data_IF_456824645212
#
_entry.id   IF_456824645212
#
_cell.length_a   1.000
_cell.length_b   1.000
_cell.length_c   1.000
_cell.angle_alpha   90.00
_cell.angle_beta   90.00
_cell.angle_gamma   90.00
#
_symmetry.space_group_name_H-M   'P 1'
#
loop_
_entity.id
_entity.type
_entity.pdbx_description
1 polymer ?
#
# COMPACT_ATOMS: atom_id res chain seq x y z
N UNK A 1 58.92 -29.00 -18.58
CA UNK A 1 57.78 -27.99 -17.91
C UNK A 1 56.42 -28.63 -17.68
N UNK A 2 56.04 -27.76 -15.93
CA UNK A 2 55.30 -29.13 -15.28
C UNK A 2 53.45 -27.93 -16.12
N UNK A 3 52.60 -29.15 -16.35
CA UNK A 3 51.08 -29.31 -16.97
C UNK A 3 50.61 -28.70 -15.69
N UNK A 4 50.02 -27.37 -15.18
CA UNK A 4 49.38 -26.72 -14.59
C UNK A 4 48.09 -26.52 -15.55
N UNK A 5 47.02 -26.76 -14.93
CA UNK A 5 45.37 -26.08 -15.32
C UNK A 5 44.46 -26.89 -16.26
N UNK A 6 44.10 -27.97 -15.55
CA UNK A 6 42.79 -27.84 -16.05
C UNK A 6 41.70 -28.76 -14.93
N UNK A 7 42.55 -29.19 -13.91
CA UNK A 7 41.88 -29.72 -13.02
C UNK A 7 41.26 -28.57 -11.62
N UNK A 8 41.88 -27.59 -11.83
CA UNK A 8 41.17 -26.02 -11.15
C UNK A 8 40.61 -25.30 -11.68
N UNK A 9 40.11 -25.35 -12.78
CA UNK A 9 39.75 -24.57 -13.55
C UNK A 9 38.02 -25.18 -13.80
N UNK A 10 38.07 -26.69 -13.74
CA UNK A 10 36.69 -27.49 -13.46
C UNK A 10 36.29 -27.83 -12.01
N UNK A 11 36.66 -27.84 -11.42
CA UNK A 11 36.50 -27.17 -9.94
C UNK A 11 36.01 -26.03 -9.82
N UNK A 12 36.15 -24.62 -10.05
CA UNK A 12 36.21 -23.67 -9.94
C UNK A 12 34.65 -23.35 -10.84
N UNK A 13 34.60 -23.50 -11.69
CA UNK A 13 32.87 -23.66 -12.39
C UNK A 13 32.00 -24.67 -11.78
N UNK A 14 32.68 -25.82 -11.42
CA UNK A 14 31.11 -26.79 -10.78
C UNK A 14 30.96 -25.72 -8.96
N UNK A 15 31.94 -25.33 -8.43
CA UNK A 15 31.19 -24.60 -7.15
C UNK A 15 30.32 -23.55 -7.56
N UNK A 16 31.06 -22.47 -8.76
CA UNK A 16 29.95 -21.61 -9.27
C UNK A 16 28.51 -22.00 -9.69
N UNK A 17 28.34 -23.29 -10.47
CA UNK A 17 27.22 -23.57 -10.87
C UNK A 17 26.51 -23.99 -10.13
N UNK A 18 27.14 -24.29 -8.74
CA UNK A 18 26.47 -24.87 -8.09
C UNK A 18 25.95 -24.06 -6.39
N UNK A 19 26.83 -22.71 -6.57
CA UNK A 19 26.26 -21.57 -5.67
C UNK A 19 24.94 -21.22 -6.61
N UNK A 20 25.30 -20.39 -7.71
CA UNK A 20 23.85 -19.94 -8.78
C UNK A 20 23.30 -20.52 -9.09
N UNK A 21 23.31 -22.26 -8.79
CA UNK A 21 21.88 -22.55 -8.95
C UNK A 21 20.95 -22.82 -6.84
N UNK A 22 21.52 -22.90 -6.25
CA UNK A 22 21.22 -22.82 -4.83
C UNK A 22 20.55 -21.27 -4.79
N UNK A 23 21.12 -20.41 -5.11
CA UNK A 23 21.08 -18.73 -5.12
C UNK A 23 20.07 -18.66 -6.20
N UNK A 24 19.67 -19.32 -7.34
CA UNK A 24 18.19 -18.91 -8.17
C UNK A 24 17.19 -20.14 -7.37
N UNK A 25 17.10 -20.59 -6.71
CA UNK A 25 16.22 -21.80 -5.45
C UNK A 25 16.01 -20.61 -4.76
N UNK A 26 16.72 -19.96 -3.94
CA UNK A 26 16.40 -19.11 -3.37
C UNK A 26 15.66 -17.80 -3.11
N UNK A 27 16.03 -17.16 -4.65
CA UNK A 27 15.23 -15.74 -5.16
C UNK A 27 13.71 -16.44 -5.66
N UNK A 28 13.70 -17.47 -5.63
CA UNK A 28 11.97 -18.16 -6.44
C UNK A 28 11.38 -18.61 -5.02
N UNK A 29 12.10 -19.21 -4.10
CA UNK A 29 11.54 -19.47 -2.22
C UNK A 29 11.26 -17.65 -1.82
N UNK A 30 11.90 -17.00 -1.84
CA UNK A 30 11.76 -15.81 -1.50
C UNK A 30 10.38 -14.50 -2.65
N UNK A 31 10.45 -15.13 -3.58
CA UNK A 31 9.35 -14.62 -4.59
C UNK A 31 8.05 -15.15 -4.18
N UNK A 32 8.05 -16.49 -3.62
CA UNK A 32 6.96 -17.28 -3.56
C UNK A 32 6.49 -17.11 -2.37
N UNK A 33 7.53 -16.80 -1.04
CA UNK A 33 7.36 -16.41 0.24
C UNK A 33 6.43 -15.45 0.41
N UNK A 34 6.95 -14.33 -0.12
CA UNK A 34 6.67 -12.65 -0.68
C UNK A 34 5.07 -12.69 -0.32
N UNK A 35 4.60 -13.68 -2.04
CA UNK A 35 3.88 -13.47 -2.81
C UNK A 35 2.57 -14.18 -1.93
N UNK A 36 2.91 -15.22 -0.95
CA UNK A 36 2.44 -15.79 0.00
C UNK A 36 1.97 -14.87 1.35
N UNK A 37 2.87 -14.35 2.06
CA UNK A 37 2.41 -13.60 2.82
C UNK A 37 1.45 -12.68 2.61
N UNK A 38 1.57 -11.90 1.14
CA UNK A 38 0.74 -10.86 0.61
C UNK A 38 -0.90 -11.50 0.15
N UNK A 39 -0.91 -12.48 0.39
CA UNK A 39 -2.34 -12.95 -0.21
C UNK A 39 -3.28 -12.63 0.34
N UNK A 40 -3.37 -12.02 1.53
CA UNK A 40 -4.84 -11.16 2.02
C UNK A 40 -4.58 -9.56 1.88
N UNK A 41 -3.77 -8.57 1.47
CA UNK A 41 -3.18 -7.66 1.19
C UNK A 41 -2.33 -7.63 2.70
N UNK A 42 -2.06 -8.19 3.47
CA UNK A 42 -1.56 -8.19 5.08
C UNK A 42 0.25 -7.45 4.34
N UNK A 43 0.26 -6.83 5.52
CA UNK A 43 1.71 -6.33 6.03
C UNK A 43 2.60 -7.27 6.34
N UNK A 44 3.73 -7.33 5.39
CA UNK A 44 5.01 -8.30 5.88
C UNK A 44 5.98 -7.58 6.43
N UNK A 45 6.31 -8.44 7.32
CA UNK A 45 7.58 -8.28 8.20
C UNK A 45 9.02 -9.00 7.42
N UNK A 46 9.98 -8.09 7.05
CA UNK A 46 11.23 -8.38 6.63
C UNK A 46 11.97 -9.62 7.47
N UNK A 47 11.36 -9.68 8.63
CA UNK A 47 11.96 -10.74 9.28
C UNK A 47 10.92 -12.29 9.10
N UNK A 48 10.00 -12.05 8.58
CA UNK A 48 9.26 -13.32 8.29
C UNK A 48 9.53 -13.87 6.80
N UNK A 49 9.66 -12.74 5.92
CA UNK A 49 10.61 -13.33 4.78
C UNK A 49 11.87 -14.02 5.20
N UNK A 50 12.99 -13.51 5.94
CA UNK A 50 14.09 -13.67 5.69
C UNK A 50 13.72 -15.04 6.92
N UNK A 51 13.01 -15.64 7.78
CA UNK A 51 12.87 -16.84 8.37
C UNK A 51 12.31 -17.72 7.55
N UNK A 52 11.54 -17.74 6.37
CA UNK A 52 10.48 -18.28 6.50
C UNK A 52 11.54 -18.95 4.49
N UNK A 53 12.02 -18.29 4.00
CA UNK A 53 12.35 -18.50 2.68
C UNK A 53 14.26 -18.36 2.86
N UNK A 54 14.96 -18.12 3.97
CA UNK A 54 16.43 -18.26 4.18
C UNK A 54 17.11 -18.31 5.52
N UNK A 55 15.91 -19.03 6.06
CA UNK A 55 16.58 -19.56 7.62
C UNK A 55 16.94 -18.40 8.47
N UNK A 56 16.49 -17.12 8.34
CA UNK A 56 16.56 -16.40 9.13
C UNK A 56 18.33 -15.34 8.22
N UNK A 57 18.32 -16.02 7.58
CA UNK A 57 20.04 -15.08 7.07
C UNK A 57 19.84 -13.76 6.52
N UNK A 58 20.04 -13.22 7.01
CA UNK A 58 20.00 -11.27 7.14
C UNK A 58 21.02 -11.31 5.86
N UNK A 59 22.09 -11.13 5.78
CA UNK A 59 23.41 -10.94 4.60
C UNK A 59 22.39 -11.29 3.15
N UNK A 60 22.04 -12.91 3.39
CA UNK A 60 21.55 -13.34 1.83
C UNK A 60 20.41 -12.08 1.56
N UNK A 61 19.85 -12.17 2.39
CA UNK A 61 18.41 -11.20 2.04
C UNK A 61 19.06 -10.04 0.97
N UNK A 62 19.49 -9.33 1.99
CA UNK A 62 19.90 -8.04 1.69
C UNK A 62 20.32 -8.07 0.12
N UNK A 63 21.43 -9.54 -0.49
CA UNK A 63 22.19 -9.70 -1.17
C UNK A 63 21.22 -10.07 -2.70
N UNK A 64 20.28 -11.34 -2.82
CA UNK A 64 19.01 -11.19 -3.38
C UNK A 64 18.05 -10.76 -3.31
N UNK A 65 17.63 -9.84 -2.50
CA UNK A 65 16.26 -8.76 -3.12
C UNK A 65 16.27 -7.78 -4.06
N UNK A 66 17.14 -7.43 -4.28
CA UNK A 66 17.06 -6.67 -5.42
C UNK A 66 16.15 -7.84 -6.76
N UNK A 67 17.22 -8.50 -6.92
CA UNK A 67 16.52 -9.40 -8.02
C UNK A 67 15.25 -9.77 -7.44
N UNK A 68 14.90 -10.36 -7.02
CA UNK A 68 13.40 -10.82 -6.57
C UNK A 68 12.51 -9.25 -6.63
N UNK A 69 13.10 -8.18 -6.37
CA UNK A 69 12.08 -7.12 -6.65
C UNK A 69 11.95 -6.78 -8.00
N UNK A 70 13.00 -7.52 -8.81
CA UNK A 70 13.28 -6.57 -10.02
C UNK A 70 11.66 -8.35 -10.87
N UNK A 71 11.70 -9.34 -10.57
CA UNK A 71 11.08 -10.46 -10.79
C UNK A 71 9.35 -9.53 -10.16
N UNK A 72 9.51 -9.31 -9.26
CA UNK A 72 8.25 -8.85 -8.77
C UNK A 72 7.89 -7.97 -9.43
N UNK A 73 8.41 -7.10 -10.20
CA UNK A 73 7.97 -5.93 -11.09
C UNK A 73 7.93 -6.29 -12.41
N UNK A 74 8.84 -7.19 -13.00
CA UNK A 74 8.92 -7.40 -14.35
C UNK A 74 7.35 -8.76 -14.54
N UNK A 75 7.54 -9.42 -13.68
CA UNK A 75 6.87 -10.88 -14.27
C UNK A 75 6.05 -10.73 -13.92
N UNK A 76 5.31 -10.18 -12.31
CA UNK A 76 4.16 -10.49 -11.70
C UNK A 76 3.66 -9.31 -11.92
N UNK A 77 4.00 -7.80 -12.14
CA UNK A 77 3.71 -6.46 -11.79
C UNK A 77 3.38 -6.36 -10.30
N UNK A 78 4.23 -6.32 -9.29
CA UNK A 78 3.92 -5.83 -8.25
C UNK A 78 5.20 -5.63 -7.79
N UNK A 79 4.95 -4.12 -6.77
CA UNK A 79 5.86 -3.76 -6.52
C UNK A 79 5.86 -3.68 -4.74
N UNK A 80 6.97 -3.87 -3.79
CA UNK A 80 7.20 -3.79 -2.89
C UNK A 80 7.42 -2.07 -2.42
N UNK A 81 6.29 -1.70 -1.27
CA UNK A 81 6.84 -0.76 -0.78
C UNK A 81 6.74 -0.95 0.58
N UNK A 82 7.77 0.34 1.20
CA UNK A 82 8.05 0.38 2.80
C UNK A 82 7.13 0.70 3.62
N UNK A 83 6.76 0.09 4.55
CA UNK A 83 5.94 0.59 5.61
C UNK A 83 6.29 1.43 6.49
N UNK A 84 6.52 2.71 7.02
CA UNK A 84 7.24 3.25 8.04
C UNK A 84 6.40 2.96 9.35
N UNK A 85 7.25 2.14 10.33
CA UNK A 85 6.68 1.76 11.37
C UNK A 85 7.27 1.37 12.63
N UNK A 86 7.60 2.92 13.05
CA UNK A 86 8.05 3.06 14.29
C UNK A 86 9.15 1.57 14.47
N UNK A 87 10.37 1.88 14.02
CA UNK A 87 11.53 1.23 14.07
C UNK A 87 11.63 -0.67 13.40
N UNK A 88 10.37 -1.21 13.07
CA UNK A 88 9.81 -2.32 12.31
C UNK A 88 10.11 -2.05 10.96
N UNK A 89 10.98 -3.06 10.20
CA UNK A 89 11.33 -3.07 8.80
C UNK A 89 9.92 -3.95 8.36
N UNK A 90 8.68 -2.94 7.89
CA UNK A 90 7.67 -3.75 7.54
C UNK A 90 7.39 -3.07 5.66
N UNK A 91 6.52 -3.81 5.35
CA UNK A 91 6.40 -3.73 3.12
C UNK A 91 4.94 -4.10 3.40
N UNK A 92 4.22 -3.79 2.17
CA UNK A 92 3.10 -4.02 1.52
C UNK A 92 4.01 -4.38 0.00
N UNK A 93 3.02 -5.38 -0.40
CA UNK A 93 2.99 -5.53 -2.22
C UNK A 93 1.79 -4.73 -2.74
N UNK A 94 2.10 -3.79 -3.52
CA UNK A 94 1.21 -3.31 -4.61
C UNK A 94 1.26 -3.53 -5.67
N UNK A 95 0.55 -3.52 -6.62
CA UNK A 95 0.06 -3.86 -7.48
C UNK A 95 0.48 -2.43 -8.93
N UNK A 96 1.25 -3.00 -9.58
CA UNK A 96 1.93 -2.01 -10.66
C UNK A 96 0.69 -1.80 -11.83
N UNK A 97 -0.46 -2.83 -12.19
CA UNK A 97 -1.02 -3.09 -13.11
C UNK A 97 -2.08 -2.20 -12.97
N UNK A 98 -2.85 -1.64 -13.85
CA UNK A 98 -4.06 -0.95 -13.53
C UNK A 98 -4.62 -1.54 -13.02
N UNK A 99 -5.72 -1.29 -11.90
CA UNK A 99 -6.90 -2.20 -11.21
C UNK A 99 -8.05 -2.01 -12.57
N UNK A 100 -8.74 -3.22 -12.52
CA UNK A 100 -9.83 -3.24 -13.55
C UNK A 100 -10.71 -2.62 -13.20
N UNK A 101 -12.16 -2.32 -13.89
CA UNK A 101 -13.45 -1.66 -13.46
C UNK A 101 -14.10 -2.37 -12.19
N UNK A 102 -14.17 -1.93 -11.23
CA UNK A 102 -14.96 -2.63 -10.15
C UNK A 102 -16.24 -3.75 -10.54
N UNK A 103 -16.86 -3.36 -11.76
CA UNK A 103 -18.07 -4.65 -12.85
C UNK A 103 -17.09 -5.74 -13.30
N UNK A 104 -15.69 -5.75 -13.29
CA UNK A 104 -14.78 -6.67 -13.72
C UNK A 104 -14.60 -7.72 -12.23
N UNK A 105 -14.98 -7.08 -10.78
CA UNK A 105 -14.66 -7.95 -10.11
C UNK A 105 -15.92 -8.93 -9.52
N UNK A 106 -15.15 -9.91 -8.83
CA UNK A 106 -16.36 -10.84 -8.15
C UNK A 106 -16.87 -9.92 -6.81
N UNK A 107 -18.48 -10.13 -7.18
CA UNK A 107 -19.30 -10.18 -6.18
C UNK A 107 -18.65 -9.69 -4.89
N UNK A 108 -18.08 -10.81 -4.02
CA UNK A 108 -17.03 -10.37 -2.98
C UNK A 108 -16.32 -9.56 -2.88
N UNK A 109 -15.50 -8.95 -4.10
CA UNK A 109 -14.35 -8.51 -3.91
C UNK A 109 -15.01 -6.64 -4.38
N UNK A 110 -15.84 -6.80 -5.08
CA UNK A 110 -17.02 -5.86 -5.68
C UNK A 110 -17.35 -5.09 -4.20
N UNK A 111 -18.02 -5.43 -3.55
CA UNK A 111 -18.73 -5.03 -2.18
C UNK A 111 -17.68 -4.34 -1.50
N UNK A 112 -16.21 -5.26 -1.52
CA UNK A 112 -14.90 -4.50 -0.68
C UNK A 112 -14.90 -3.46 -1.19
N UNK A 113 -14.56 -3.63 -2.50
CA UNK A 113 -13.44 -2.35 -2.59
C UNK A 113 -14.94 -1.10 -3.07
N UNK A 114 -16.07 -1.71 -3.25
CA UNK A 114 -17.11 -0.28 -2.71
C UNK A 114 -17.16 0.55 -1.80
N UNK A 115 -17.01 -0.39 -0.31
CA UNK A 115 -16.85 0.47 0.49
C UNK A 115 -15.75 1.24 0.52
N UNK A 116 -14.14 0.28 0.40
CA UNK A 116 -13.73 1.00 0.58
C UNK A 116 -12.96 2.27 0.39
N UNK A 117 -13.44 2.77 -1.36
CA UNK A 117 -13.38 3.50 -2.14
C UNK A 117 -14.71 4.79 -1.77
N UNK A 118 -16.01 4.58 -0.98
CA UNK A 118 -16.12 5.36 -0.62
C UNK A 118 -15.97 5.59 0.96
N UNK A 119 -15.27 5.40 1.69
CA UNK A 119 -14.60 5.32 2.71
C UNK A 119 -13.34 6.45 2.31
N UNK A 120 -12.53 6.14 1.43
CA UNK A 120 -10.90 6.74 1.00
C UNK A 120 -11.89 7.93 0.21
N UNK A 121 -13.00 8.40 -0.57
CA UNK A 121 -13.56 9.32 -1.19
C UNK A 121 -13.95 10.04 -0.16
N UNK A 122 -14.08 9.84 0.97
CA UNK A 122 -15.17 10.98 2.21
C UNK A 122 -13.98 11.27 2.99
N UNK A 123 -12.64 10.17 2.77
CA UNK A 123 -11.39 10.99 3.53
C UNK A 123 -10.79 11.95 2.75
N UNK A 124 -10.82 11.54 1.66
CA UNK A 124 -9.94 12.71 0.49
C UNK A 124 -10.70 13.94 0.66
N UNK A 125 -11.97 13.73 0.60
CA UNK A 125 -12.91 15.42 0.62
C UNK A 125 -12.88 16.19 1.69
N UNK A 126 -12.56 15.89 2.57
CA UNK A 126 -11.86 16.22 3.84
C UNK A 126 -11.03 16.67 3.88
N UNK A 127 -10.09 17.11 3.09
CA UNK A 127 -8.44 17.39 3.14
C UNK A 127 -7.72 16.19 3.91
N UNK A 128 -8.03 14.87 3.76
CA UNK A 128 -6.97 13.85 4.05
C UNK A 128 -7.01 13.21 5.69
N UNK A 129 -7.61 14.06 6.77
CA UNK A 129 -7.13 13.46 7.99
C UNK A 129 -8.94 13.54 8.58
N UNK A 130 -9.89 13.01 9.07
CA UNK A 130 -10.75 12.66 9.85
C UNK A 130 -10.94 12.43 11.15
N UNK A 131 -12.04 12.79 12.09
CA UNK A 131 -12.08 11.83 13.04
C UNK A 131 -13.10 10.65 12.74
N UNK A 132 -12.61 9.38 13.23
CA UNK A 132 -13.51 8.53 13.15
C UNK A 132 -14.57 8.77 13.40
N UNK A 133 -15.57 8.86 14.02
CA UNK A 133 -16.39 9.23 14.44
C UNK A 133 -17.62 10.29 13.57
N UNK A 134 -16.54 11.12 12.75
CA UNK A 134 -17.60 11.75 11.85
C UNK A 134 -17.28 10.83 10.63
N UNK A 135 -16.47 9.95 10.44
CA UNK A 135 -16.78 8.89 9.37
C UNK A 135 -17.23 7.99 9.55
N UNK A 136 -17.87 7.69 10.39
CA UNK A 136 -19.09 6.59 10.94
C UNK A 136 -20.54 7.29 10.89
N UNK A 137 -20.24 8.75 11.09
CA UNK A 137 -21.67 9.43 11.52
C UNK A 137 -22.20 10.00 9.79
N UNK A 138 -21.08 9.82 8.81
CA UNK A 138 -21.37 9.97 7.29
C UNK A 138 -21.68 8.95 6.53
N UNK A 139 -21.00 7.46 6.94
CA UNK A 139 -21.49 6.21 6.79
C UNK A 139 -23.37 5.51 7.21
N UNK A 140 -23.40 6.00 8.19
CA UNK A 140 -24.79 6.19 8.68
C UNK A 140 -25.99 6.49 7.80
N UNK A 141 -26.03 8.17 7.18
CA UNK A 141 -26.38 8.88 6.71
C UNK A 141 -26.77 7.95 4.95
N UNK A 142 -25.78 7.36 4.90
CA UNK A 142 -26.03 6.69 3.36
C UNK A 142 -26.41 5.42 3.81
N UNK A 143 -27.18 4.83 4.96
CA UNK A 143 -27.56 3.86 5.49
C UNK A 143 -26.05 2.56 5.99
N UNK A 144 -25.01 2.64 6.29
CA UNK A 144 -24.21 1.64 6.25
C UNK A 144 -24.10 2.35 7.99
N UNK A 145 -24.53 1.03 8.76
CA UNK A 145 -24.37 1.29 10.15
C UNK A 145 -23.50 0.21 10.88
N UNK A 146 -22.00 1.15 11.72
CA UNK A 146 -21.53 0.05 12.15
C UNK A 146 -21.89 -1.12 13.35
N UNK A 147 -22.97 -0.77 13.82
CA UNK A 147 -23.08 -2.27 14.74
C UNK A 147 -23.55 -3.35 13.90
N UNK A 148 -24.54 -2.88 13.03
CA UNK A 148 -25.34 -4.05 12.54
C UNK A 148 -24.85 -4.51 11.25
N UNK A 149 -25.20 -5.77 10.81
CA UNK A 149 -24.83 -6.18 9.47
C UNK A 149 -25.59 -5.70 8.46
N UNK A 150 -24.74 -5.06 6.93
CA UNK A 150 -25.26 -4.34 6.21
C UNK A 150 -25.32 -5.64 4.64
N UNK A 151 -26.93 -5.57 4.58
CA UNK A 151 -27.40 -6.74 3.35
C UNK A 151 -26.46 -6.80 2.07
N UNK A 152 -25.19 -5.45 1.82
CA UNK A 152 -24.72 -5.59 0.46
C UNK A 152 -23.36 -6.49 1.15
N UNK A 153 -23.25 -5.33 2.30
CA UNK A 153 -21.70 -5.19 2.86
C UNK A 153 -20.96 -6.13 4.15
N UNK A 154 -22.16 -6.80 4.32
CA UNK A 154 -21.41 -7.59 5.60
C UNK A 154 -21.52 -6.73 7.09
N UNK A 155 -20.76 -7.40 7.73
CA UNK A 155 -20.03 -6.52 8.51
C UNK A 155 -19.46 -5.41 8.14
N UNK A 156 -19.58 -4.15 8.55
CA UNK A 156 -18.89 -2.62 7.81
C UNK A 156 -17.77 -2.37 8.98
N UNK A 157 -18.13 -3.20 10.12
CA UNK A 157 -17.01 -2.65 11.01
C UNK A 157 -15.71 -3.30 11.11
N UNK A 158 -15.91 -4.60 10.52
CA UNK A 158 -15.18 -5.98 10.30
C UNK A 158 -14.07 -5.49 9.41
N UNK A 159 -15.07 -4.84 7.73
CA UNK A 159 -14.65 -4.93 6.55
C UNK A 159 -13.80 -3.36 6.84
N UNK A 160 -13.98 -2.15 7.98
CA UNK A 160 -13.31 -1.38 7.75
C UNK A 160 -11.59 -1.54 8.60
N UNK A 161 -11.84 -2.65 9.75
CA UNK A 161 -11.12 -3.33 10.51
C UNK A 161 -9.65 -3.85 9.49
N UNK A 162 -10.08 -4.42 8.54
CA UNK A 162 -9.40 -4.87 7.93
C UNK A 162 -8.65 -4.16 6.49
N UNK A 163 -9.29 -2.98 6.02
CA UNK A 163 -8.82 -1.93 5.35
C UNK A 163 -7.28 -1.39 6.05
N UNK A 164 -7.50 -1.09 7.37
CA UNK A 164 -6.54 -0.45 8.59
C UNK A 164 -5.30 -2.14 8.68
N UNK A 165 -5.85 -3.04 8.21
CA UNK A 165 -4.52 -4.19 8.03
C UNK A 165 -3.80 -4.50 7.07
N UNK A 166 -4.85 -4.11 6.10
CA UNK A 166 -4.45 -3.77 4.75
C UNK A 166 -3.56 -2.68 4.22
N UNK A 167 -3.32 -1.55 5.10
CA UNK A 167 -2.45 -0.52 4.88
C UNK A 167 -3.43 0.66 4.27
N UNK A 168 -4.85 0.22 3.66
CA UNK A 168 -5.43 1.39 2.97
C UNK A 168 -5.94 2.66 4.10
N UNK A 169 -6.21 2.48 5.25
CA UNK A 169 -6.39 3.60 6.20
C UNK A 169 -5.54 3.36 7.13
N UNK A 170 -5.23 4.76 7.34
CA UNK A 170 -4.25 4.75 8.87
C UNK A 170 -5.05 5.54 10.22
N UNK A 171 -5.26 4.43 11.44
CA UNK A 171 -5.83 5.17 12.66
C UNK A 171 -4.72 5.53 13.56
N UNK A 172 -4.63 6.57 14.17
CA UNK A 172 -4.09 7.30 15.15
C UNK A 172 -4.76 8.00 15.67
N UNK A 173 -4.35 8.24 17.31
CA UNK A 173 -4.93 8.82 18.40
C UNK A 173 -3.79 10.69 18.09
N UNK A 174 -4.73 11.49 18.37
CA UNK A 174 -4.11 13.03 18.17
C UNK A 174 -4.83 13.73 19.33
N UNK A 175 -3.99 14.36 20.06
CA UNK A 175 -4.02 15.56 21.38
C UNK A 175 -4.65 16.88 20.68
N UNK A 176 -5.92 17.16 20.62
CA UNK A 176 -6.31 18.72 20.20
C UNK A 176 -6.14 19.26 21.75
N UNK A 177 -5.43 20.78 21.41
CA UNK A 177 -5.58 21.58 22.49
C UNK A 177 -6.62 22.13 22.84
N UNK A 178 -7.73 21.96 23.99
CA UNK A 178 -8.54 22.53 24.59
C UNK A 178 -9.78 20.80 24.25
N UNK A 179 -8.88 19.46 23.98
CA UNK A 179 -9.86 18.58 24.53
C UNK A 179 -9.57 17.58 25.44
N UNK A 180 -9.96 17.36 26.14
CA UNK A 180 -9.91 16.50 27.13
C UNK A 180 -9.76 15.20 27.35
N UNK A 181 -10.05 14.65 25.93
CA UNK A 181 -9.65 13.05 25.71
C UNK A 181 -9.08 13.42 24.31
N UNK A 182 -7.97 12.00 23.92
CA UNK A 182 -7.55 11.47 22.98
C UNK A 182 -8.52 11.50 22.34
N UNK A 183 -8.61 12.36 20.55
CA UNK A 183 -9.53 11.91 19.58
C UNK A 183 -8.75 10.92 18.93
N UNK A 184 -9.55 9.86 18.07
CA UNK A 184 -9.22 9.10 17.07
C UNK A 184 -9.59 9.47 15.91
N UNK A 185 -8.32 9.30 14.97
CA UNK A 185 -8.25 10.35 13.77
C UNK A 185 -8.27 9.01 12.35
N UNK A 186 -8.45 9.13 11.38
CA UNK A 186 -8.47 8.38 10.24
C UNK A 186 -7.72 8.57 9.09
N UNK A 187 -6.73 8.36 8.26
CA UNK A 187 -6.50 9.15 6.79
C UNK A 187 -5.78 8.30 6.19
N UNK A 188 -5.77 8.57 4.69
CA UNK A 188 -4.93 7.75 3.73
C UNK A 188 -3.68 6.66 4.05
N UNK A 189 -3.56 5.50 3.92
CA UNK A 189 -2.69 4.55 4.16
C UNK A 189 -1.86 4.34 3.26
N UNK A 190 -0.76 4.46 3.38
CA UNK A 190 0.33 3.99 2.14
C UNK A 190 -0.10 3.11 1.02
N UNK A 191 -0.95 2.08 1.42
CA UNK A 191 -1.68 1.19 0.12
C UNK A 191 -2.44 2.32 -0.36
N UNK A 192 -3.31 2.97 -0.04
CA UNK A 192 -4.31 3.93 -0.68
C UNK A 192 -3.04 4.80 -1.55
N UNK A 193 -2.38 5.37 -1.27
CA UNK A 193 -1.52 6.64 -1.70
C UNK A 193 -0.65 5.91 -3.15
N UNK A 194 -0.70 4.91 -3.03
CA UNK A 194 -0.01 3.97 -3.99
C UNK A 194 -1.13 3.21 -5.30
N UNK A 195 -2.26 2.26 -4.15
CA UNK A 195 -2.82 1.98 -5.37
C UNK A 195 -4.02 3.13 -5.90
N UNK A 196 -4.44 4.16 -5.45
CA UNK A 196 -5.77 4.78 -5.50
C UNK A 196 -5.16 5.99 -6.22
N UNK A 197 -5.67 6.53 -7.31
CA UNK A 197 -5.35 8.24 -8.00
C UNK A 197 -6.17 8.68 -7.41
N UNK A 198 -5.66 9.20 -6.96
CA UNK A 198 -6.37 11.19 -6.47
C UNK A 198 -7.52 11.49 -7.40
N UNK A 199 -6.79 11.79 -8.71
CA UNK A 199 -7.12 12.29 -10.05
C UNK A 199 -8.63 11.64 -10.02
N UNK A 200 -8.57 10.06 -10.36
CA UNK A 200 -9.89 9.02 -10.35
C UNK A 200 -11.02 9.40 -9.26
N UNK A 201 -10.08 9.27 -8.23
CA UNK A 201 -11.04 9.31 -7.04
C UNK A 201 -11.76 10.96 -7.10
N UNK A 202 -11.47 11.76 -7.53
CA UNK A 202 -12.00 13.47 -7.06
C UNK A 202 -12.80 12.66 -8.47
N UNK A 203 -12.50 12.75 -9.67
CA UNK A 203 -13.57 12.65 -10.85
C UNK A 203 -14.83 12.10 -10.56
N UNK A 204 -14.60 10.59 -10.00
CA UNK A 204 -15.68 9.82 -9.19
C UNK A 204 -16.81 10.45 -8.48
N UNK A 205 -16.36 10.96 -7.09
CA UNK A 205 -16.78 11.53 -6.30
C UNK A 205 -17.86 12.60 -6.97
N UNK A 206 -16.94 13.25 -7.74
CA UNK A 206 -17.68 14.51 -8.32
C UNK A 206 -18.86 14.59 -9.16
N UNK A 207 -18.65 13.25 -10.02
CA UNK A 207 -19.99 12.33 -10.74
C UNK A 207 -21.53 11.76 -9.93
N UNK A 208 -20.51 11.47 -8.47
CA UNK A 208 -21.64 10.70 -7.42
C UNK A 208 -22.20 12.05 -6.59
N UNK A 209 -21.84 13.08 -6.56
CA UNK A 209 -22.27 14.46 -5.87
C UNK A 209 -23.03 15.39 -6.97
N UNK A 210 -22.74 14.89 -8.68
CA UNK A 210 -23.20 15.91 -9.40
C UNK A 210 -22.21 17.20 -9.06
N UNK A 211 -21.43 17.38 -9.11
CA UNK A 211 -20.37 18.44 -9.01
C UNK A 211 -19.18 19.00 -9.93
N UNK A 212 -18.71 19.98 -9.74
CA UNK A 212 -17.69 20.04 -10.80
C UNK A 212 -16.42 19.83 -10.07
N UNK A 213 -15.08 19.33 -10.40
CA UNK A 213 -14.41 19.17 -9.96
C UNK A 213 -13.82 20.34 -8.89
N UNK A 214 -13.53 21.42 -9.87
CA UNK A 214 -13.59 23.15 -9.37
C UNK A 214 -14.40 23.54 -7.84
N UNK A 215 -14.78 22.88 -7.82
CA UNK A 215 -16.17 23.13 -6.21
C UNK A 215 -14.90 22.95 -5.02
N UNK A 216 -14.11 21.78 -5.70
CA UNK A 216 -13.19 21.09 -4.33
C UNK A 216 -11.77 21.82 -4.71
N UNK A 217 -11.60 23.04 -4.39
CA UNK A 217 -10.05 23.59 -5.28
C UNK A 217 -8.73 22.85 -4.20
N UNK A 218 -8.85 22.40 -3.17
CA UNK A 218 -7.54 22.14 -2.53
C UNK A 218 -7.18 20.60 -3.42
N UNK A 219 -8.56 19.99 -3.74
CA UNK A 219 -8.19 18.01 -4.03
C UNK A 219 -8.30 18.90 -5.76
N UNK A 220 -8.63 19.86 -6.66
CA UNK A 220 -8.33 20.28 -8.03
C UNK A 220 -7.32 20.48 -7.85
N UNK A 221 -6.51 21.62 -7.09
CA UNK A 221 -5.05 21.79 -7.56
C UNK A 221 -3.73 20.52 -7.34
N UNK A 222 -4.54 19.69 -6.41
CA UNK A 222 -3.28 18.46 -5.99
C UNK A 222 -3.05 17.65 -7.06
N UNK A 223 -4.38 17.35 -7.50
CA UNK A 223 -4.79 16.34 -8.76
C UNK A 223 -4.06 17.44 -10.13
N UNK A 224 -3.49 18.31 -9.94
CA UNK A 224 -2.86 19.50 -11.42
C UNK A 224 -1.56 19.38 -11.27
N UNK A 225 -1.20 18.87 -10.08
CA UNK A 225 0.68 19.17 -10.27
C UNK A 225 1.03 20.40 -9.12
N UNK A 226 0.22 21.34 -9.27
CA UNK A 226 0.50 22.68 -8.87
C UNK A 226 0.69 22.81 -7.19
N UNK A 227 1.96 21.72 -6.64
CA UNK A 227 2.15 21.83 -5.36
C UNK A 227 2.81 23.66 -5.41
N UNK A 228 2.29 23.98 -4.22
CA UNK A 228 3.08 25.31 -4.00
C UNK A 228 4.62 25.54 -4.02
N UNK A 229 5.26 25.64 -4.62
CA UNK A 229 6.47 25.89 -4.89
C UNK A 229 6.62 27.84 -4.50
N UNK A 230 7.13 28.50 -3.37
CA UNK A 230 7.48 29.22 -3.69
C UNK A 230 6.06 30.58 -2.38
N UNK A 231 5.94 30.74 -1.09
CA UNK A 231 5.78 31.66 -0.60
C UNK A 231 7.78 32.28 -0.70
N UNK A 232 7.24 33.40 -0.77
CA UNK A 232 8.86 34.09 -0.32
C UNK A 232 9.68 34.42 -1.38
N UNK A 233 8.97 35.94 -2.45
CA UNK A 233 9.80 36.62 -2.43
C UNK A 233 8.55 37.80 -3.27
N UNK A 234 8.00 38.98 -2.54
CA UNK A 234 7.73 39.88 -2.76
C UNK A 234 8.86 41.14 -2.09
N UNK A 235 9.73 41.43 -2.75
CA UNK A 235 9.96 42.59 -2.88
C UNK A 235 9.33 43.77 -3.81
N UNK A 236 8.83 44.34 -3.18
CA UNK A 236 8.23 45.49 -4.10
C UNK A 236 9.46 46.74 -4.14
N UNK A 237 9.64 46.86 -5.37
CA UNK A 237 10.61 48.30 -5.37
C UNK A 237 9.65 49.70 -5.24
N UNK A 238 10.34 50.37 -4.05
CA UNK A 238 10.74 52.30 -4.22
C UNK A 238 11.54 52.64 -3.20
#
# INVERSE_FOLDING_TARGET
MPRLSQSQTQQSNASLSTEALDESHLIVNMVKTILNLSMNKSVIKRTDISSIALKGDSRLYNRIMPEVEDILQEVYGYELIDVDSKGQKTMILCSTIETGTLLELNETYRRRYTLLYLILGYIYMKNGTVPESLLWEFLQTVGIDEQHEHAYFGEPKKLFESYIKQAYVVRFKQSMEGMNEESIFVSWGVRAKHEVSKKEMLESMCKLMNRKPTDFKTQYIETQGLSNTSSDDIEEPE
#
